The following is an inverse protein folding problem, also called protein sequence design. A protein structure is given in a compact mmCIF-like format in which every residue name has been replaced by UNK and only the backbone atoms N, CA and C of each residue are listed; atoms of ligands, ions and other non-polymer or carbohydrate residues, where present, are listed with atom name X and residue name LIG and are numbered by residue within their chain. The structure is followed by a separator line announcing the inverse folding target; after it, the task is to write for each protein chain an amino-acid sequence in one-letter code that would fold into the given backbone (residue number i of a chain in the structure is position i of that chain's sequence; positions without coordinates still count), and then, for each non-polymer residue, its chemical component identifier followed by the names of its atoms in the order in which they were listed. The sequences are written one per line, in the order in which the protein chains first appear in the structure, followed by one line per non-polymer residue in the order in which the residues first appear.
data_IF_962001557622
#
_entry.id   IF_962001557622
#
_cell.length_a   1.000
_cell.length_b   1.000
_cell.length_c   1.000
_cell.angle_alpha   90.00
_cell.angle_beta   90.00
_cell.angle_gamma   90.00
#
_symmetry.space_group_name_H-M   'P 1'
#
loop_
_entity.id
_entity.type
_entity.pdbx_description
1 polymer ?
#
# COMPACT_ATOMS: atom_id res chain seq x y z
N UNK A 1 -9.11 -18.36 -3.30
CA UNK A 1 -8.04 -17.66 -2.83
C UNK A 1 -6.98 -18.44 -3.96
N UNK A 2 -5.77 -17.83 -4.68
CA UNK A 2 -4.39 -18.40 -5.75
C UNK A 2 -3.41 -18.39 -4.65
N UNK A 3 -2.80 -18.78 -4.64
CA UNK A 3 -1.30 -19.19 -4.63
C UNK A 3 -0.55 -18.99 -5.20
N UNK A 4 0.95 -17.95 -4.94
CA UNK A 4 2.06 -18.47 -5.96
C UNK A 4 3.21 -19.02 -4.82
N UNK A 5 4.45 -19.64 -5.16
CA UNK A 5 4.85 -19.78 -4.35
C UNK A 5 6.45 -20.32 -4.36
N UNK A 6 7.65 -19.78 -4.41
CA UNK A 6 9.04 -20.55 -4.66
C UNK A 6 9.57 -21.18 -3.61
N UNK A 7 10.76 -21.27 -3.26
CA UNK A 7 11.38 -21.79 -2.09
C UNK A 7 11.64 -20.43 -0.95
N UNK A 8 11.58 -19.34 -1.42
CA UNK A 8 11.79 -17.90 -0.30
C UNK A 8 9.98 -17.91 0.14
N UNK A 9 9.15 -17.53 -0.95
CA UNK A 9 8.04 -16.57 -0.48
C UNK A 9 6.51 -17.49 -0.96
N UNK A 10 6.02 -17.35 -0.26
CA UNK A 10 4.26 -17.84 -0.37
C UNK A 10 3.55 -16.81 -0.54
N UNK A 11 2.27 -16.21 -1.33
CA UNK A 11 2.40 -15.10 -2.21
C UNK A 11 0.41 -15.52 -1.89
N UNK A 12 -0.42 -14.73 -0.96
CA UNK A 12 -1.99 -15.64 -1.37
C UNK A 12 -2.54 -14.51 -1.99
N UNK A 13 -3.28 -14.71 -3.18
CA UNK A 13 -4.44 -13.98 -3.99
C UNK A 13 -6.12 -13.90 -3.73
N UNK A 14 -6.46 -12.92 -3.69
CA UNK A 14 -7.89 -13.10 -3.69
C UNK A 14 -8.71 -12.28 -4.50
N UNK A 15 -9.07 -12.99 -5.82
CA UNK A 15 -9.50 -12.50 -7.14
C UNK A 15 -11.26 -12.47 -6.93
N UNK A 16 -11.72 -13.12 -6.22
CA UNK A 16 -13.01 -13.18 -5.40
C UNK A 16 -13.38 -11.85 -4.29
N UNK A 17 -12.05 -11.03 -4.42
CA UNK A 17 -12.47 -9.49 -3.61
C UNK A 17 -11.35 -8.41 -4.08
N UNK A 18 -11.48 -8.50 -5.37
CA UNK A 18 -10.73 -7.08 -6.39
C UNK A 18 -9.30 -7.45 -6.55
N UNK A 19 -9.10 -9.13 -6.44
CA UNK A 19 -7.61 -9.15 -7.02
C UNK A 19 -6.44 -9.08 -6.13
N UNK A 20 -7.20 -8.30 -4.82
CA UNK A 20 -5.83 -7.86 -3.63
C UNK A 20 -4.66 -9.33 -3.66
N UNK A 21 -3.73 -9.15 -3.04
CA UNK A 21 -2.58 -10.06 -2.07
C UNK A 21 -2.81 -9.70 -0.97
N UNK A 22 -3.79 -10.90 -0.06
CA UNK A 22 -4.18 -10.81 1.29
C UNK A 22 -3.03 -11.22 2.16
N UNK A 23 -2.17 -11.89 1.68
CA UNK A 23 -0.82 -11.98 2.33
C UNK A 23 0.43 -12.50 1.65
N UNK A 24 1.59 -12.05 2.15
CA UNK A 24 2.80 -12.38 1.54
C UNK A 24 3.96 -12.66 2.65
N UNK A 25 4.50 -14.09 2.89
CA UNK A 25 5.03 -14.71 3.78
C UNK A 25 6.66 -14.86 3.19
N UNK A 26 7.72 -14.39 3.61
CA UNK A 26 8.83 -14.91 4.09
C UNK A 26 8.98 -16.11 4.71
N UNK A 27 9.29 -17.29 4.13
CA UNK A 27 10.11 -18.72 4.09
C UNK A 27 11.05 -18.90 4.85
N UNK A 28 12.16 -17.63 4.67
CA UNK A 28 13.31 -17.79 5.24
C UNK A 28 13.43 -17.69 6.53
N UNK A 29 12.70 -16.66 6.99
CA UNK A 29 12.59 -15.86 8.60
C UNK A 29 11.57 -16.02 9.24
N UNK A 30 10.61 -16.66 8.58
CA UNK A 30 8.98 -16.77 9.25
C UNK A 30 8.36 -15.63 9.04
N UNK A 31 8.50 -14.20 8.20
CA UNK A 31 8.05 -13.30 8.46
C UNK A 31 7.17 -12.84 7.80
N UNK A 32 6.08 -12.28 8.28
CA UNK A 32 5.14 -11.69 7.13
C UNK A 32 5.44 -10.42 6.52
N UNK A 33 5.65 -9.90 5.29
CA UNK A 33 5.98 -8.39 5.00
C UNK A 33 5.03 -7.74 4.36
N UNK A 34 3.92 -8.70 4.43
CA UNK A 34 2.74 -7.89 3.83
C UNK A 34 1.79 -8.39 4.70
N UNK A 35 1.28 -7.40 5.61
CA UNK A 35 0.28 -7.15 6.65
C UNK A 35 -0.93 -8.44 6.55
N UNK A 36 -0.94 -9.52 7.65
CA UNK A 36 -1.90 -10.55 6.94
C UNK A 36 -3.03 -10.43 8.52
N UNK A 37 -4.19 -9.59 7.60
CA UNK A 37 -5.69 -9.72 8.30
C UNK A 37 -6.10 -10.61 7.97
N UNK A 38 -6.25 -11.49 9.23
CA UNK A 38 -6.92 -12.84 9.14
C UNK A 38 -8.66 -12.47 9.74
N UNK A 39 -8.82 -11.65 9.55
CA UNK A 39 -10.47 -11.14 9.39
C UNK A 39 -10.83 -10.38 8.18
N UNK A 40 -11.77 -10.17 7.37
CA UNK A 40 -12.37 -9.40 5.96
C UNK A 40 -13.32 -8.02 6.66
N UNK A 41 -12.55 -7.40 6.94
CA UNK A 41 -13.96 -5.99 7.68
C UNK A 41 -13.74 -5.04 6.41
N UNK A 42 -14.67 -5.39 5.49
CA UNK A 42 -14.96 -4.00 4.30
C UNK A 42 -15.82 -3.11 5.42
N UNK A 43 -14.88 -1.75 5.04
CA UNK A 43 -15.15 -0.71 5.05
C UNK A 43 -15.62 0.93 4.47
N UNK A 44 -15.93 1.55 4.23
CA UNK A 44 -16.12 2.91 3.97
C UNK A 44 -15.36 3.91 4.18
N UNK A 45 -13.90 4.15 3.76
CA UNK A 45 -13.32 5.36 3.60
C UNK A 45 -13.71 6.80 3.50
N UNK A 46 -14.50 7.62 4.03
CA UNK A 46 -14.81 8.60 4.35
C UNK A 46 -15.88 8.56 3.02
N UNK A 47 -15.15 9.54 1.74
CA UNK A 47 -15.96 10.13 0.63
C UNK A 47 -15.47 9.00 -0.68
N UNK A 48 -13.76 8.60 0.35
CA UNK A 48 -13.04 8.12 -0.86
C UNK A 48 -13.34 6.34 -1.31
N UNK A 49 -14.40 5.89 -1.16
CA UNK A 49 -15.06 4.51 -1.47
C UNK A 49 -14.64 3.48 -0.36
N UNK A 50 -14.92 2.06 -0.64
CA UNK A 50 -15.12 0.63 -0.65
C UNK A 50 -13.04 0.27 -0.11
N UNK A 51 -13.14 -0.47 1.01
CA UNK A 51 -11.77 -0.47 1.22
C UNK A 51 -11.87 -1.55 2.34
N UNK A 52 -10.68 -2.44 2.13
CA UNK A 52 -10.08 -3.89 3.02
C UNK A 52 -9.23 -3.41 3.80
N UNK A 53 -8.90 -3.53 5.16
CA UNK A 53 -7.90 -3.21 5.67
C UNK A 53 -6.51 -4.35 5.73
N UNK A 54 -5.83 -3.96 5.76
CA UNK A 54 -4.36 -5.44 5.47
C UNK A 54 -3.82 -5.29 3.75
N UNK A 55 -2.94 -6.43 3.77
CA UNK A 55 -3.07 -6.99 2.79
C UNK A 55 -2.33 -6.01 1.13
N UNK A 56 -2.64 -6.35 0.34
CA UNK A 56 -2.08 -4.86 -0.82
C UNK A 56 -3.35 -4.60 -1.72
N UNK A 57 -3.68 -3.54 -1.60
CA UNK A 57 -4.67 -3.31 -2.44
C UNK A 57 -4.23 -2.26 -3.76
N UNK A 58 -5.07 -2.80 -4.86
CA UNK A 58 -4.47 -1.64 -6.31
C UNK A 58 -5.89 -1.11 -6.31
N UNK A 59 -4.90 0.06 -6.84
CA UNK A 59 -6.26 0.84 -7.00
C UNK A 59 -6.32 1.91 -8.57
N UNK A 60 -7.05 1.79 -9.22
CA UNK A 60 -7.66 2.74 -10.32
C UNK A 60 -9.54 2.62 -10.65
N UNK A 61 -9.60 3.37 -11.15
CA UNK A 61 -9.38 4.76 -11.88
C UNK A 61 -8.95 5.91 -11.21
N UNK A 62 -9.62 5.94 -9.89
CA UNK A 62 -9.37 7.20 -8.92
C UNK A 62 -9.66 6.28 -8.10
N UNK A 63 -9.19 7.16 -6.72
CA UNK A 63 -9.46 6.62 -5.09
C UNK A 63 -8.89 5.31 -4.78
N UNK A 64 -9.83 4.70 -4.05
CA UNK A 64 -9.60 3.46 -3.25
C UNK A 64 -11.24 2.91 -4.59
N UNK A 65 -10.53 1.50 -5.20
CA UNK A 65 -11.23 1.09 -6.38
C UNK A 65 -12.77 0.49 -6.08
N UNK A 66 -13.43 1.15 -6.58
CA UNK A 66 -15.29 1.30 -6.51
C UNK A 66 -15.61 -0.03 -6.57
N UNK A 67 -14.56 -1.62 -7.02
CA UNK A 67 -14.95 -2.66 -7.45
C UNK A 67 -14.02 -3.34 -6.47
N UNK A 68 -13.64 -2.61 -5.55
CA UNK A 68 -12.19 -3.18 -4.10
C UNK A 68 -13.13 -4.71 -3.43
N UNK A 69 -14.42 -4.97 -3.96
CA UNK A 69 -15.21 -6.44 -3.23
C UNK A 69 -15.81 -7.12 -4.27
N UNK A 70 -15.50 -6.88 -5.78
CA UNK A 70 -16.56 -7.89 -6.53
C UNK A 70 -14.65 -8.55 -6.96
N UNK A 71 -15.47 -9.68 -7.71
CA UNK A 71 -14.75 -10.79 -8.24
C UNK A 71 -14.37 -10.06 -9.41
N UNK A 72 -13.04 -9.88 -9.68
CA UNK A 72 -12.03 -9.97 -10.82
C UNK A 72 -11.93 -11.59 -11.49
N UNK A 73 -11.31 -11.45 -12.96
CA UNK A 73 -11.21 -12.24 -13.88
C UNK A 73 -9.78 -12.47 -13.79
N UNK A 74 -8.98 -13.92 -13.66
CA UNK A 74 -8.25 -14.29 -13.50
C UNK A 74 -7.53 -15.15 -14.50
N UNK A 75 -6.23 -14.96 -15.12
CA UNK A 75 -5.83 -16.70 -15.28
C UNK A 75 -4.17 -16.48 -14.86
N UNK A 76 -3.63 -17.82 -15.49
CA UNK A 76 -1.87 -17.88 -15.11
C UNK A 76 -1.28 -18.59 -15.99
N UNK A 77 0.23 -17.82 -15.95
CA UNK A 77 0.96 -18.63 -16.86
C UNK A 77 2.05 -19.14 -16.14
N UNK A 78 2.93 -19.99 -17.00
CA UNK A 78 4.29 -20.48 -15.99
C UNK A 78 5.25 -19.62 -17.84
N UNK A 79 6.07 -19.34 -17.17
CA UNK A 79 6.85 -18.56 -18.30
C UNK A 79 7.93 -19.18 -18.54
N UNK A 80 8.81 -19.15 -19.80
CA UNK A 80 9.89 -19.97 -20.20
C UNK A 80 11.18 -19.72 -19.34
N UNK A 81 11.50 -18.67 -18.17
CA UNK A 81 12.53 -18.37 -17.40
C UNK A 81 12.23 -19.31 -16.18
N UNK A 82 10.96 -20.05 -15.91
CA UNK A 82 10.36 -20.82 -14.66
C UNK A 82 9.86 -19.64 -13.66
N UNK A 83 9.44 -18.56 -14.45
CA UNK A 83 8.66 -17.83 -13.38
C UNK A 83 7.15 -17.78 -13.58
N UNK A 84 6.33 -17.81 -12.27
CA UNK A 84 5.46 -18.17 -13.02
C UNK A 84 4.52 -16.77 -12.01
N UNK A 85 3.21 -16.11 -13.26
CA UNK A 85 2.48 -14.87 -13.28
C UNK A 85 0.72 -15.54 -13.24
N UNK A 86 0.41 -14.53 -12.35
CA UNK A 86 -0.88 -14.54 -12.03
C UNK A 86 -1.26 -12.90 -12.70
N UNK A 87 -2.39 -13.19 -13.46
CA UNK A 87 -3.03 -11.64 -14.10
C UNK A 87 -4.49 -11.70 -13.94
N UNK A 88 -4.71 -10.75 -13.03
CA UNK A 88 -5.90 -10.43 -12.41
C UNK A 88 -6.65 -8.98 -13.19
N UNK A 89 -7.54 -8.92 -13.63
CA UNK A 89 -8.00 -7.74 -14.17
C UNK A 89 -9.65 -7.45 -13.92
N UNK A 90 -9.87 -6.12 -14.46
CA UNK A 90 -11.48 -6.00 -14.80
C UNK A 90 -11.84 -5.19 -15.48
N UNK A 91 -12.77 -5.07 -16.69
CA UNK A 91 -13.18 -3.51 -16.53
C UNK A 91 -14.19 -2.83 -15.90
N UNK A 92 -13.85 -1.62 -15.20
CA UNK A 92 -14.59 -1.17 -14.25
C UNK A 92 -15.96 -0.43 -15.21
N UNK A 93 -17.28 -0.25 -14.40
CA UNK A 93 -17.90 0.19 -14.73
C UNK A 93 -18.77 1.34 -14.29
N UNK A 94 -17.66 2.44 -13.62
CA UNK A 94 -17.82 3.86 -13.57
C UNK A 94 -17.35 4.79 -15.11
N UNK A 95 -16.41 4.74 -15.27
CA UNK A 95 -15.50 5.15 -16.40
C UNK A 95 -15.01 3.95 -17.69
N UNK A 96 -15.48 2.64 -17.37
CA UNK A 96 -14.84 1.59 -18.83
C UNK A 96 -13.75 1.32 -18.87
N UNK A 97 -12.72 1.87 -18.57
CA UNK A 97 -11.29 1.72 -18.16
C UNK A 97 -11.37 0.25 -18.11
N UNK A 98 -10.15 -0.39 -18.30
CA UNK A 98 -9.87 -1.71 -18.10
C UNK A 98 -8.54 -1.75 -17.04
N UNK A 99 -8.33 -2.26 -15.88
CA UNK A 99 -7.12 -2.68 -15.64
C UNK A 99 -6.54 -3.95 -14.76
N UNK A 100 -5.32 -4.59 -15.84
CA UNK A 100 -4.51 -5.64 -15.64
C UNK A 100 -3.87 -5.87 -14.36
N UNK A 101 -3.57 -6.52 -13.85
CA UNK A 101 -2.63 -6.12 -12.66
C UNK A 101 -1.75 -8.01 -12.98
N UNK A 102 -0.51 -8.08 -12.84
CA UNK A 102 0.22 -9.29 -13.32
C UNK A 102 1.11 -9.62 -11.68
N UNK A 103 1.00 -10.37 -11.05
CA UNK A 103 1.92 -10.54 -9.77
C UNK A 103 2.40 -12.24 -10.21
N UNK A 104 3.79 -12.06 -10.48
CA UNK A 104 5.02 -12.88 -10.74
C UNK A 104 6.15 -13.04 -9.38
N UNK A 105 5.99 -14.29 -9.37
CA UNK A 105 7.29 -14.95 -8.77
C UNK A 105 8.49 -15.65 -9.30
N UNK A 106 10.00 -15.35 -9.31
CA UNK A 106 10.26 -15.79 -9.94
C UNK A 106 11.48 -17.30 -9.24
N UNK A 107 11.72 -17.88 -9.72
CA UNK A 107 11.91 -19.21 -8.59
C UNK A 107 13.15 -19.23 -7.95
N UNK A 108 14.04 -17.68 -8.29
CA UNK A 108 15.56 -18.14 -7.57
C UNK A 108 15.33 -16.73 -6.84
N UNK A 109 14.33 -16.32 -6.65
CA UNK A 109 14.29 -14.50 -5.84
C UNK A 109 13.26 -14.52 -5.02
N UNK A 110 13.58 -13.64 -4.19
CA UNK A 110 12.79 -13.01 -2.24
C UNK A 110 12.05 -12.29 -2.81
N UNK A 111 11.29 -11.20 -4.18
CA UNK A 111 10.64 -10.62 -4.68
C UNK A 111 9.38 -10.65 -4.88
N UNK A 112 8.41 -10.06 -5.02
CA UNK A 112 7.03 -9.87 -5.78
C UNK A 112 7.50 -8.83 -6.91
N UNK A 113 7.27 -9.23 -8.44
CA UNK A 113 7.17 -8.62 -9.15
C UNK A 113 5.60 -8.39 -9.83
N UNK A 114 5.59 -6.77 -9.92
CA UNK A 114 4.05 -6.08 -10.04
C UNK A 114 4.25 -5.59 -11.93
N UNK A 115 3.31 -6.22 -12.84
CA UNK A 115 3.02 -5.30 -13.83
C UNK A 115 2.14 -4.80 -14.36
N UNK A 116 1.53 -3.57 -14.14
CA UNK A 116 0.27 -2.87 -14.45
C UNK A 116 0.06 -2.77 -15.75
N UNK A 117 -1.11 -2.76 -16.43
CA UNK A 117 -1.57 -2.15 -17.85
C UNK A 117 -2.73 -1.39 -17.55
N UNK A 118 -2.88 -0.57 -17.52
CA UNK A 118 -4.51 0.56 -17.90
C UNK A 118 -5.00 0.46 -19.28
N UNK A 119 -5.93 -0.10 -19.82
CA UNK A 119 -6.60 0.62 -21.10
C UNK A 119 -7.87 1.64 -21.00
N UNK A 120 -7.67 3.00 -21.82
CA UNK A 120 -8.97 3.44 -21.90
C UNK A 120 -9.89 2.88 -22.95
N UNK A 121 -10.38 2.33 -22.80
CA UNK A 121 -11.69 1.77 -24.08
C UNK A 121 -12.48 2.20 -24.90
N UNK A 122 -12.47 3.77 -23.80
CA UNK A 122 -13.52 4.03 -24.49
C UNK A 122 -12.87 5.20 -25.76
N UNK A 123 -14.04 5.90 -26.40
CA UNK A 123 -13.43 7.10 -27.26
C UNK A 123 -13.04 8.28 -27.08
N UNK A 124 -13.47 8.74 -25.72
CA UNK A 124 -13.20 9.84 -25.05
C UNK A 124 -11.65 9.58 -24.26
N UNK A 125 -11.09 10.81 -24.17
CA UNK A 125 -10.29 11.03 -23.00
C UNK A 125 -10.43 10.83 -21.67
N UNK A 126 -10.13 9.95 -20.77
CA UNK A 126 -10.23 9.30 -19.53
C UNK A 126 -9.06 9.96 -18.32
N UNK A 127 -9.31 10.56 -17.35
CA UNK A 127 -8.89 10.76 -16.44
C UNK A 127 -8.05 9.12 -15.51
N UNK A 128 -7.10 8.65 -15.10
CA UNK A 128 -6.48 8.00 -14.13
C UNK A 128 -5.93 8.17 -13.15
N UNK A 129 -5.90 7.59 -12.13
CA UNK A 129 -4.75 7.21 -11.13
C UNK A 129 -4.89 5.98 -11.06
N UNK A 130 -3.43 5.70 -10.50
CA UNK A 130 -2.76 4.21 -10.17
C UNK A 130 -1.73 4.03 -8.88
N UNK A 131 -2.62 3.45 -7.97
CA UNK A 131 -0.78 2.99 -6.82
C UNK A 131 -1.75 1.78 -6.03
N UNK A 132 -0.67 1.12 -5.43
CA UNK A 132 -0.47 0.05 -4.56
C UNK A 132 -0.28 0.43 -3.33
N UNK A 133 -1.21 -0.10 -2.35
CA UNK A 133 -1.12 0.45 -0.82
C UNK A 133 -1.32 -0.87 0.02
N UNK A 134 0.24 -1.65 -0.06
CA UNK A 134 0.57 -2.39 0.71
C UNK A 134 0.14 -2.11 2.08
N UNK A 135 0.14 -3.08 3.10
CA UNK A 135 -0.01 -3.02 4.79
C UNK A 135 0.96 -3.65 5.33
N UNK A 136 1.78 -3.05 6.02
CA UNK A 136 2.84 -3.45 7.21
C UNK A 136 2.43 -3.70 8.28
N UNK A 137 2.94 -4.36 9.00
CA UNK A 137 2.51 -4.64 10.75
C UNK A 137 3.70 -3.86 11.50
N UNK A 138 3.57 -3.05 12.69
CA UNK A 138 4.40 -1.93 12.99
C UNK A 138 4.13 -2.38 14.75
N UNK A 139 4.84 -1.82 15.74
CA UNK A 139 5.39 -1.65 16.44
C UNK A 139 6.13 -0.71 17.24
N UNK A 140 6.72 -0.70 18.36
CA UNK A 140 7.51 0.56 18.69
C UNK A 140 8.89 -0.10 18.43
N UNK A 141 9.11 -0.71 17.95
CA UNK A 141 10.41 -0.83 17.32
C UNK A 141 10.98 -0.86 15.47
N UNK A 142 9.74 0.00 15.36
CA UNK A 142 9.47 0.20 13.83
C UNK A 142 9.67 1.61 13.46
N UNK A 143 10.45 1.34 12.08
CA UNK A 143 10.46 2.99 11.58
C UNK A 143 10.27 2.39 9.96
N UNK A 144 9.76 3.68 9.27
CA UNK A 144 9.41 3.97 7.82
C UNK A 144 10.41 4.15 7.38
N UNK A 145 10.70 3.68 6.49
CA UNK A 145 12.17 4.12 5.62
C UNK A 145 11.56 5.04 3.93
N UNK A 146 11.49 6.25 4.28
CA UNK A 146 11.77 7.09 2.62
C UNK A 146 13.13 7.16 2.84
N UNK A 147 12.98 7.87 1.43
CA UNK A 147 15.02 8.03 0.55
C UNK A 147 15.67 9.52 1.07
N UNK A 148 16.48 9.31 1.40
CA UNK A 148 17.17 10.72 2.11
C UNK A 148 16.99 12.07 1.68
N UNK A 149 16.15 12.26 0.11
CA UNK A 149 16.37 13.09 -0.56
C UNK A 149 14.53 13.56 -0.03
N UNK A 150 13.64 12.95 1.11
CA UNK A 150 12.86 13.73 1.80
C UNK A 150 12.93 14.19 2.60
N UNK A 151 12.87 15.68 2.55
CA UNK A 151 13.12 16.68 4.06
C UNK A 151 11.84 17.45 4.40
N UNK A 152 10.75 17.04 3.90
CA UNK A 152 9.23 17.85 4.17
C UNK A 152 7.89 16.10 3.46
N UNK A 153 7.53 16.15 4.12
CA UNK A 153 5.98 15.72 4.17
C UNK A 153 4.92 16.61 4.71
N UNK A 154 4.13 16.29 3.78
CA UNK A 154 2.67 16.43 3.87
C UNK A 154 1.60 15.77 4.08
N UNK A 155 0.20 16.07 4.59
CA UNK A 155 -1.34 15.14 4.83
C UNK A 155 -2.21 15.10 3.46
N UNK A 156 -2.89 14.59 2.94
CA UNK A 156 -3.40 14.45 2.30
C UNK A 156 -5.33 15.09 2.29
N UNK A 157 -5.50 14.69 4.09
CA UNK A 157 -6.70 15.34 4.02
C UNK A 157 -6.77 17.48 4.08
N UNK A 158 -5.74 17.80 4.79
CA UNK A 158 -5.74 19.22 5.18
C UNK A 158 -4.42 20.06 4.52
N UNK A 159 -3.50 19.44 3.92
CA UNK A 159 -2.33 19.91 3.04
C UNK A 159 -1.07 20.59 4.13
N UNK A 160 -1.49 20.30 5.20
CA UNK A 160 0.00 20.62 6.40
C UNK A 160 0.96 19.97 5.55
N UNK A 161 1.55 21.27 6.36
CA UNK A 161 3.74 20.14 5.37
C UNK A 161 4.54 20.79 7.04
N UNK A 162 5.26 19.92 7.21
CA UNK A 162 6.09 19.32 8.01
C UNK A 162 7.49 19.10 7.11
N UNK A 163 8.63 19.63 8.02
CA UNK A 163 9.74 18.41 8.22
C UNK A 163 9.88 17.27 8.59
N UNK A 164 11.12 16.41 7.78
CA UNK A 164 11.04 15.03 7.57
C UNK A 164 12.45 14.72 7.98
N UNK A 165 12.59 13.56 8.86
CA UNK A 165 11.96 12.50 9.78
C UNK A 165 11.84 13.62 11.11
N UNK A 166 12.45 14.84 11.36
CA UNK A 166 12.10 15.40 12.44
C UNK A 166 11.15 16.55 12.39
N UNK A 167 10.11 16.22 12.81
CA UNK A 167 9.28 17.28 12.99
C UNK A 167 9.04 18.13 13.95
N UNK A 168 8.45 19.50 13.48
CA UNK A 168 8.98 20.42 14.31
C UNK A 168 7.26 21.77 14.10
N UNK A 169 6.75 21.93 15.20
CA UNK A 169 5.22 22.67 14.91
C UNK A 169 4.00 21.23 15.11
N UNK A 170 3.31 22.29 13.77
CA UNK A 170 1.66 21.58 13.91
C UNK A 170 1.53 21.22 12.89
N UNK A 171 1.27 19.60 12.90
CA UNK A 171 0.78 19.00 11.79
C UNK A 171 -0.42 17.81 12.27
N UNK A 172 -1.83 18.18 11.31
CA UNK A 172 -2.04 17.08 11.51
C UNK A 172 -3.44 17.81 13.06
N UNK A 173 -3.33 18.52 13.14
CA UNK A 173 -3.48 19.03 14.62
C UNK A 173 -2.67 18.29 15.78
N UNK A 174 -2.24 17.93 15.82
CA UNK A 174 -0.61 17.32 16.52
C UNK A 174 0.20 18.41 16.52
N UNK A 175 0.72 18.95 17.74
CA UNK A 175 2.15 19.75 18.16
C UNK A 175 3.34 18.66 18.13
N UNK A 176 4.06 18.78 17.31
CA UNK A 176 5.94 18.31 17.46
C UNK A 176 6.73 19.23 18.02
N UNK A 177 7.91 19.19 18.83
CA UNK A 177 8.86 19.42 19.12
C UNK A 177 10.12 18.70 18.87
N UNK A 178 10.58 18.67 17.69
CA UNK A 178 11.46 17.78 17.27
C UNK A 178 11.74 16.46 17.40
N UNK A 179 10.54 15.60 17.00
CA UNK A 179 10.42 14.52 16.79
C UNK A 179 10.67 13.66 15.65
N UNK A 180 11.14 13.07 15.83
CA UNK A 180 11.41 11.57 14.91
C UNK A 180 10.26 11.06 14.26
N UNK A 181 9.30 11.32 13.53
CA UNK A 181 8.11 10.81 12.96
C UNK A 181 8.48 9.82 11.88
N UNK A 182 9.22 9.40 11.27
CA UNK A 182 9.84 8.16 10.99
C UNK A 182 9.59 6.88 11.78
N UNK A 183 9.40 6.91 13.06
CA UNK A 183 9.38 5.92 14.22
C UNK A 183 7.66 6.24 14.18
N UNK A 184 7.15 4.49 14.52
CA UNK A 184 5.71 4.43 14.52
C UNK A 184 5.06 4.87 16.04
N UNK A 185 5.63 4.31 16.99
CA UNK A 185 5.69 4.95 18.28
C UNK A 185 5.91 6.66 18.55
N UNK A 186 6.06 7.31 17.51
CA UNK A 186 6.20 8.87 17.85
C UNK A 186 5.01 9.61 17.24
N UNK A 187 3.48 8.85 16.15
CA UNK A 187 2.71 9.37 15.56
C UNK A 187 1.20 9.00 15.93
N UNK A 188 1.15 10.02 17.10
CA UNK A 188 -0.19 9.43 18.15
C UNK A 188 -1.69 9.39 17.48
N UNK A 189 -2.01 10.40 16.49
CA UNK A 189 -3.01 10.40 15.45
C UNK A 189 -3.13 10.00 14.19
N UNK A 190 -4.29 9.43 13.97
CA UNK A 190 -3.97 9.32 12.21
C UNK A 190 -3.79 9.92 11.50
N UNK A 191 -2.79 10.21 10.75
CA UNK A 191 -2.60 10.57 9.61
C UNK A 191 -1.44 10.10 7.99
N UNK A 192 -1.01 10.78 7.25
CA UNK A 192 -0.64 10.37 6.03
C UNK A 192 0.93 11.25 6.44
N UNK A 193 1.65 10.49 5.74
CA UNK A 193 3.19 11.27 5.14
C UNK A 193 2.98 11.16 4.03
N UNK A 194 2.97 12.23 2.72
CA UNK A 194 3.27 12.03 1.46
C UNK A 194 4.69 12.60 1.40
N UNK A 195 5.38 12.05 0.37
CA UNK A 195 6.72 12.77 0.06
C UNK A 195 6.43 14.09 -0.39
N UNK A 196 7.48 15.28 -0.49
CA UNK A 196 7.03 16.24 -1.30
C UNK A 196 7.53 16.15 -2.57
N UNK A 197 8.66 15.49 -2.66
CA UNK A 197 9.63 14.97 -3.97
C UNK A 197 10.54 13.60 -3.51
N UNK A 198 10.85 12.93 -4.28
CA UNK A 198 11.96 12.12 -4.28
C UNK A 198 12.27 11.99 -5.60
N UNK A 199 13.52 11.75 -5.76
CA UNK A 199 14.41 11.11 -7.39
C UNK A 199 14.79 9.50 -6.76
N UNK A 200 14.55 8.78 -6.00
CA UNK A 200 14.76 7.77 -5.37
C UNK A 200 13.75 6.87 -5.54
N UNK A 201 13.56 5.45 -5.86
CA UNK A 201 12.26 4.32 -6.71
C UNK A 201 12.03 3.37 -5.64
N UNK A 202 11.84 4.18 -3.70
CA UNK A 202 11.62 3.07 -3.01
C UNK A 202 10.83 3.82 -1.99
N UNK A 203 9.99 2.93 -0.91
CA UNK A 203 9.69 3.58 0.41
C UNK A 203 9.61 2.45 1.35
N UNK A 204 9.44 2.33 2.32
CA UNK A 204 9.84 1.56 2.97
C UNK A 204 9.26 1.23 4.32
N UNK A 205 9.71 0.00 5.15
CA UNK A 205 9.87 0.40 6.72
C UNK A 205 10.28 -1.04 7.15
N UNK A 206 11.01 -0.72 8.33
CA UNK A 206 11.78 -1.84 8.88
C UNK A 206 11.84 -1.94 10.34
N UNK A 207 11.71 -3.14 10.97
CA UNK A 207 11.36 -3.85 12.26
C UNK A 207 12.68 -4.17 12.81
N UNK A 208 13.19 -3.42 13.65
CA UNK A 208 14.13 -3.63 14.03
C UNK A 208 14.45 -4.67 15.47
N UNK A 209 13.11 -5.07 16.03
CA UNK A 209 12.73 -6.54 16.40
C UNK A 209 13.09 -7.34 16.41
N UNK A 210 12.40 -7.69 14.68
CA UNK A 210 12.53 -8.78 14.29
C UNK A 210 13.65 -9.18 13.27
N UNK A 211 14.08 -7.92 12.67
CA UNK A 211 15.28 -7.62 11.87
C UNK A 211 14.75 -8.32 10.35
N UNK A 212 13.31 -7.42 10.01
CA UNK A 212 13.10 -7.92 8.82
C UNK A 212 11.74 -6.36 8.66
N UNK A 213 11.46 -6.43 7.04
CA UNK A 213 10.75 -5.12 6.83
C UNK A 213 10.07 -5.51 5.58
N UNK A 214 9.44 -4.36 4.62
CA UNK A 214 9.25 -3.92 3.33
C UNK A 214 10.04 -2.88 2.78
N UNK A 215 10.23 -3.64 1.08
CA UNK A 215 10.78 -2.54 0.60
C UNK A 215 10.14 -2.21 -0.67
N UNK A 216 9.03 -1.20 -0.94
CA UNK A 216 8.28 -1.26 -1.87
C UNK A 216 8.99 -0.24 -3.02
N UNK A 217 9.59 -0.61 -4.51
CA UNK A 217 9.75 -0.54 -5.15
C UNK A 217 9.18 0.06 -6.51
N UNK A 218 9.39 1.05 -6.92
CA UNK A 218 8.39 1.37 -8.41
C UNK A 218 9.65 2.64 -8.75
N UNK A 219 9.38 2.79 -10.32
CA UNK A 219 10.11 3.68 -11.01
C UNK A 219 9.73 5.19 -10.60
N UNK A 220 10.52 6.21 -10.32
CA UNK A 220 9.76 7.44 -9.83
C UNK A 220 9.70 8.36 -11.07
N UNK A 221 10.06 7.91 -12.32
CA UNK A 221 9.74 8.78 -13.06
C UNK A 221 8.00 8.42 -13.72
N UNK A 222 7.53 7.19 -13.38
CA UNK A 222 6.20 6.66 -13.88
C UNK A 222 5.34 6.56 -12.90
N UNK A 223 6.23 6.09 -11.24
CA UNK A 223 4.92 6.30 -10.06
C UNK A 223 5.86 7.27 -8.72
N UNK A 224 6.05 8.50 -8.88
CA UNK A 224 6.69 9.52 -8.17
C UNK A 224 6.19 9.52 -7.05
N UNK A 225 5.04 9.10 -6.75
CA UNK A 225 3.76 9.02 -5.67
C UNK A 225 5.12 8.08 -4.00
N UNK A 226 4.62 8.99 -2.91
CA UNK A 226 5.26 7.85 -2.11
C UNK A 226 4.78 8.37 -0.47
N UNK A 227 3.79 7.31 -0.06
CA UNK A 227 3.00 7.82 0.72
C UNK A 227 2.91 6.79 1.80
N UNK A 228 3.16 7.09 3.08
CA UNK A 228 2.48 6.57 4.52
C UNK A 228 0.99 7.01 4.47
N UNK A 229 0.30 5.81 5.18
CA UNK A 229 -0.68 6.17 5.82
C UNK A 229 -0.85 5.13 7.43
N UNK A 230 -1.26 6.01 8.28
CA UNK A 230 -1.27 5.42 9.91
C UNK A 230 -2.56 5.70 11.02
N UNK A 231 -3.30 4.60 11.30
CA UNK A 231 -4.20 5.16 12.25
C UNK A 231 -3.52 5.60 13.60
N UNK A 232 -2.28 5.76 13.74
CA UNK A 232 -1.24 6.07 15.09
C UNK A 232 -1.48 5.82 16.33
N UNK A 233 -0.66 5.12 17.20
CA UNK A 233 -0.49 4.65 18.34
C UNK A 233 -1.57 5.06 19.64
N UNK A 234 -1.93 6.53 19.09
CA UNK A 234 -2.63 6.59 20.50
C UNK A 234 -4.24 5.72 20.00
N UNK A 235 -4.70 6.46 21.53
CA UNK A 235 -6.24 5.82 21.80
C UNK A 235 -7.25 5.51 20.71
N UNK A 236 -6.71 6.74 19.84
CA UNK A 236 -8.31 6.75 18.55
C UNK A 236 -7.70 5.70 17.90
N UNK A 237 -6.52 5.39 17.32
CA UNK A 237 -5.40 4.68 16.08
C UNK A 237 -6.22 3.12 16.82
N UNK A 238 -5.42 3.14 18.24
CA UNK A 238 -5.85 1.35 18.45
C UNK A 238 -6.82 1.02 18.46
N UNK A 239 -8.27 2.14 18.67
CA UNK A 239 -9.79 1.45 18.60
C UNK A 239 -10.41 1.56 17.41
N UNK A 240 -9.33 1.83 16.39
CA UNK A 240 -9.41 1.77 14.85
C UNK A 240 -8.75 0.18 13.97
N UNK A 241 -7.67 0.24 14.83
CA UNK A 241 -6.73 -1.29 14.77
C UNK A 241 -7.99 -2.28 15.04
N UNK A 242 -8.19 -2.39 16.62
CA UNK A 242 -9.01 -3.50 17.05
C UNK A 242 -10.22 -3.71 16.03
N UNK A 243 -10.93 -2.06 15.78
CA UNK A 243 -12.04 -2.53 14.83
C UNK A 243 -12.06 -3.46 13.63
N UNK A 244 -10.79 -2.96 12.75
CA UNK A 244 -10.82 -3.64 11.28
C UNK A 244 -9.62 -4.85 11.16
N UNK A 245 -9.23 -5.02 12.59
CA UNK A 245 -8.10 -6.17 12.69
C UNK A 245 -8.48 -7.54 13.50
N UNK A 246 -9.20 -7.09 14.50
CA UNK A 246 -9.39 -7.54 15.60
C UNK A 246 -8.40 -7.62 16.60
N UNK A 247 -7.50 -8.72 16.72
CA UNK A 247 -6.19 -9.20 17.67
C UNK A 247 -5.06 -8.90 16.91
N UNK A 248 -5.27 -8.90 15.31
CA UNK A 248 -3.95 -8.84 14.26
C UNK A 248 -2.95 -7.99 14.85
N UNK A 249 -3.15 -6.38 15.63
CA UNK A 249 -3.05 -5.42 15.78
C UNK A 249 -2.47 -4.14 14.61
N UNK A 250 -1.54 -3.37 15.40
CA UNK A 250 -1.61 -2.09 14.25
C UNK A 250 -0.58 -2.27 13.27
N UNK A 251 -0.94 -2.01 12.04
CA UNK A 251 -0.01 -1.72 10.37
C UNK A 251 -0.33 -0.16 10.49
N UNK A 252 0.68 -0.01 9.54
CA UNK A 252 1.01 1.07 8.23
C UNK A 252 0.64 0.54 6.91
N UNK A 253 0.23 1.36 6.34
CA UNK A 253 0.09 1.43 4.80
C UNK A 253 1.39 2.75 3.74
N UNK A 254 2.25 1.46 2.82
CA UNK A 254 3.08 1.82 2.74
C UNK A 254 3.25 2.08 1.24
N UNK A 255 2.63 3.05 0.39
CA UNK A 255 2.13 3.75 -1.18
C UNK A 255 2.91 4.02 -1.92
N UNK A 256 3.13 3.29 -3.51
CA UNK A 256 3.46 3.79 -4.57
C UNK A 256 2.76 4.05 -5.28
N UNK A 257 2.56 5.12 -6.50
CA UNK A 257 2.12 4.90 -7.78
C UNK A 257 2.08 6.37 -8.62
N UNK A 258 1.81 6.41 -9.67
CA UNK A 258 1.28 7.84 -10.48
C UNK A 258 0.93 8.99 -10.06
N UNK A 259 -0.35 8.71 -9.00
CA UNK A 259 -0.89 9.60 -7.71
C UNK A 259 -1.34 8.28 -6.25
N UNK A 260 -0.77 9.07 -5.36
CA UNK A 260 -0.83 8.26 -4.03
C UNK A 260 -1.89 8.91 -3.04
N UNK A 261 -2.67 10.55 -3.68
CA UNK A 261 -3.17 10.96 -2.93
C UNK A 261 -4.97 10.35 -3.36
N UNK A 262 -5.37 10.07 -2.74
CA UNK A 262 -6.69 9.45 -2.74
C UNK A 262 -8.02 10.56 -2.92
N UNK A 263 -7.88 12.10 -3.19
CA UNK A 263 -8.69 12.86 -3.65
C UNK A 263 -9.24 13.19 -4.88
N UNK A 264 -10.12 13.16 -5.00
CA UNK A 264 -10.78 12.45 -6.39
C UNK A 264 -10.24 14.45 -7.37
N UNK A 265 -9.72 15.34 -7.08
CA UNK A 265 -8.97 16.30 -7.57
C UNK A 265 -7.74 16.35 -8.12
N UNK A 266 -7.28 15.58 -7.97
CA UNK A 266 -5.81 15.08 -8.11
C UNK A 266 -5.75 13.40 -9.35
N UNK A 267 -6.81 13.13 -9.88
CA UNK A 267 -6.89 12.63 -10.82
C UNK A 267 -6.45 12.77 -12.23
#
# INVERSE_FOLDING_TARGET
ALFLENDYLKVMMLPELGGRIQRAYDKTNGYDFIYYNHVIKPALVGLAGPWISGGIEFNWPQHHRPSTFDQVEYTYAENEDGSATVWMGEIENMFRTEGVLGVTLYPDKAYIELSVKLYNRTKMPQTFLWWANPAVAVNDDTISVFPEDVTAVYDHGKRDVISFPYAEGTYYKHKYDHVNIAQYKNIPVPTSYMAYRSDYNFIGEYDYGKQAGLLHVADHHIAPGKKQWTWGCGEFGKAWDLALTDEDGPYIELMTGCFTDNQPDFT
#
